data_IF_752562237240
#
_entry.id   IF_752562237240
#
_cell.length_a   1.000
_cell.length_b   1.000
_cell.length_c   1.000
_cell.angle_alpha   90.00
_cell.angle_beta   90.00
_cell.angle_gamma   90.00
#
_symmetry.space_group_name_H-M   'P 1'
#
loop_
_entity.id
_entity.type
_entity.pdbx_description
1 polymer ?
#
# COMPACT_ATOMS: atom_id res chain seq x y z
N UNK A 1 -5.32 -2.65 12.35
CA UNK A 1 -5.07 -1.86 11.74
C UNK A 1 -4.53 -2.05 10.33
N UNK A 2 -5.21 -1.48 9.43
CA UNK A 2 -5.31 -1.95 7.65
C UNK A 2 -4.76 -0.89 7.36
N UNK A 3 -3.58 -0.99 6.35
CA UNK A 3 -2.14 -0.25 5.89
C UNK A 3 -1.99 -0.27 4.47
N UNK A 4 -2.33 0.43 3.36
CA UNK A 4 -1.73 0.02 2.10
C UNK A 4 -0.55 0.44 1.99
N UNK A 5 0.20 0.09 1.57
CA UNK A 5 1.70 -0.05 0.48
C UNK A 5 2.04 0.13 -0.40
N UNK A 6 2.28 1.05 -1.44
CA UNK A 6 2.59 1.00 -2.55
C UNK A 6 3.98 0.58 -2.80
N UNK A 7 4.35 -0.19 -3.63
CA UNK A 7 5.73 -0.59 -3.56
C UNK A 7 6.00 -1.37 -2.74
N UNK A 8 5.84 -2.28 -1.85
CA UNK A 8 6.21 -3.50 -0.68
C UNK A 8 7.89 -4.02 -1.02
N UNK A 9 8.10 -3.70 -2.38
CA UNK A 9 9.45 -4.52 -2.76
C UNK A 9 10.86 -3.87 -2.73
N UNK A 10 10.57 -2.31 -2.73
CA UNK A 10 11.35 -1.06 -2.83
C UNK A 10 11.93 -1.41 -1.46
N UNK A 11 13.21 -0.39 -0.89
CA UNK A 11 13.93 -0.29 -0.18
C UNK A 11 12.88 -0.26 1.29
N UNK A 12 11.97 0.81 1.61
CA UNK A 12 10.93 1.37 2.24
C UNK A 12 10.11 0.40 2.51
N UNK A 13 9.53 0.07 1.42
CA UNK A 13 8.72 -1.21 1.44
C UNK A 13 9.07 -2.44 2.47
N UNK A 14 10.35 -2.50 1.82
CA UNK A 14 10.81 -4.02 2.99
C UNK A 14 11.20 -3.60 4.44
N UNK A 15 11.52 -1.97 4.36
CA UNK A 15 11.87 -2.23 5.53
C UNK A 15 10.61 -1.83 6.42
N UNK A 16 9.52 -1.41 5.94
CA UNK A 16 7.84 -1.50 6.40
C UNK A 16 7.18 -2.90 7.18
N UNK A 17 7.84 -3.98 6.00
CA UNK A 17 7.06 -4.71 5.90
C UNK A 17 7.71 -5.89 7.39
N UNK A 18 8.82 -5.39 7.47
CA UNK A 18 9.96 -6.37 8.55
C UNK A 18 9.88 -5.53 9.68
N UNK A 19 9.81 -4.61 9.72
CA UNK A 19 9.25 -3.78 11.21
C UNK A 19 7.94 -3.31 11.59
N UNK A 20 6.86 -3.99 10.86
CA UNK A 20 5.71 -3.41 11.14
C UNK A 20 5.17 -4.15 12.42
N UNK A 21 4.45 -3.64 13.48
CA UNK A 21 3.80 -4.25 14.64
C UNK A 21 3.11 -5.52 14.12
N UNK A 22 2.97 -6.28 14.97
CA UNK A 22 1.64 -7.63 14.90
C UNK A 22 0.43 -7.18 14.36
N UNK A 23 -0.07 -6.19 14.88
CA UNK A 23 -1.34 -5.98 14.71
C UNK A 23 -1.92 -5.00 13.60
N UNK A 24 -0.63 -4.86 12.94
CA UNK A 24 -1.04 -4.02 11.46
C UNK A 24 -1.16 -5.06 10.28
N UNK A 25 -2.29 -4.90 9.79
CA UNK A 25 -2.18 -5.57 8.36
C UNK A 25 -1.48 -5.11 7.32
N UNK A 26 -0.94 -5.38 6.11
CA UNK A 26 -0.28 -4.35 5.01
C UNK A 26 -1.02 -4.99 4.04
N UNK A 27 -1.68 -4.39 3.00
CA UNK A 27 -2.45 -4.57 1.83
C UNK A 27 -1.22 -4.23 0.42
N UNK A 28 -0.52 -4.84 0.22
CA UNK A 28 0.75 -4.83 -0.77
C UNK A 28 0.00 -4.12 -2.06
N UNK A 29 0.13 -2.73 -2.32
CA UNK A 29 -0.04 -2.16 -3.31
C UNK A 29 0.72 -2.32 -4.35
N UNK A 30 0.67 -2.92 -5.87
CA UNK A 30 1.66 -2.97 -6.92
C UNK A 30 1.41 -2.48 -8.20
N UNK A 31 2.38 -2.18 -8.95
CA UNK A 31 2.06 -1.98 -10.41
C UNK A 31 0.88 -2.49 -10.89
N UNK A 32 0.66 -3.48 -11.00
CA UNK A 32 -0.36 -4.69 -11.78
C UNK A 32 -1.84 -4.78 -10.89
N UNK A 33 -1.50 -4.08 -9.87
CA UNK A 33 -2.89 -3.73 -9.17
C UNK A 33 -3.31 -2.66 -9.64
N UNK A 34 -2.75 -1.63 -9.18
CA UNK A 34 -2.71 0.40 -9.01
C UNK A 34 -1.79 0.99 -10.18
N UNK A 35 -1.97 1.64 -11.36
CA UNK A 35 -1.49 2.38 -11.27
C UNK A 35 -1.96 3.44 -10.70
N UNK A 36 -0.37 4.64 -10.11
CA UNK A 36 -0.49 5.44 -9.41
C UNK A 36 -0.40 6.95 -10.28
N UNK A 37 -0.58 6.45 -11.58
CA UNK A 37 -1.04 8.02 -12.64
C UNK A 37 -2.13 7.81 -12.97
N UNK A 38 -2.74 6.92 -12.75
CA UNK A 38 -4.60 6.60 -13.10
C UNK A 38 -5.73 7.06 -11.69
N UNK A 39 -6.31 7.98 -11.56
CA UNK A 39 -6.74 8.98 -9.93
C UNK A 39 -7.80 7.35 -9.90
N UNK A 40 -8.64 7.31 -10.40
CA UNK A 40 -10.04 6.46 -10.53
C UNK A 40 -9.26 4.57 -9.96
N UNK A 41 -8.03 4.53 -10.55
CA UNK A 41 -8.00 3.12 -10.17
C UNK A 41 -7.15 3.34 -8.45
N UNK A 42 -6.65 4.28 -8.38
CA UNK A 42 -6.38 4.43 -6.76
C UNK A 42 -7.60 4.46 -5.57
N UNK A 43 -8.44 5.26 -6.36
CA UNK A 43 -9.50 5.73 -5.33
C UNK A 43 -10.62 4.41 -5.44
N UNK A 44 -10.86 3.69 -6.51
CA UNK A 44 -11.48 2.22 -6.03
C UNK A 44 -10.61 1.68 -5.14
N UNK A 45 -9.71 1.76 -5.54
CA UNK A 45 -8.86 0.13 -4.68
C UNK A 45 -8.63 0.71 -3.37
N UNK A 46 -8.86 1.96 -2.81
CA UNK A 46 -8.60 2.72 -1.44
C UNK A 46 -10.74 2.35 -1.16
N UNK A 47 -11.34 2.43 -1.26
CA UNK A 47 -12.51 1.99 -1.29
C UNK A 47 -12.91 0.84 -1.25
N UNK A 48 -12.52 -0.23 -2.24
CA UNK A 48 -12.68 -1.51 -1.89
C UNK A 48 -11.99 -2.03 -0.93
N UNK A 49 -10.60 -1.67 -0.34
CA UNK A 49 -10.00 -2.13 1.03
C UNK A 49 -10.35 -1.00 2.25
N UNK A 50 -10.55 -0.34 1.97
CA UNK A 50 -11.04 0.43 2.89
C UNK A 50 -9.58 1.02 4.31
N UNK A 51 -8.38 1.07 3.82
CA UNK A 51 -7.98 0.99 5.00
C UNK A 51 -8.12 2.41 5.66
N UNK A 52 -6.85 1.96 6.92
CA UNK A 52 -7.12 3.31 7.87
C UNK A 52 -5.96 4.38 7.31
N UNK A 53 -4.84 3.42 6.84
CA UNK A 53 -3.68 4.47 6.13
C UNK A 53 -2.98 3.91 4.65
N UNK A 54 -3.11 4.95 4.00
CA UNK A 54 -2.39 5.17 2.93
C UNK A 54 -0.57 5.11 2.52
N UNK A 55 0.46 4.84 2.63
CA UNK A 55 1.50 4.57 2.62
C UNK A 55 2.56 4.82 0.91
N UNK A 56 2.40 5.53 0.30
CA UNK A 56 3.41 5.68 -0.62
C UNK A 56 4.96 5.36 -0.58
N UNK A 57 5.06 4.26 -0.85
CA UNK A 57 7.19 3.51 -1.18
C UNK A 57 7.27 4.07 -2.70
N UNK A 58 6.62 3.73 -3.38
CA UNK A 58 6.53 4.04 -5.01
C UNK A 58 7.30 5.24 -5.37
N UNK A 59 8.21 5.28 -6.02
CA UNK A 59 9.37 6.04 -6.84
C UNK A 59 9.21 6.31 -8.24
#
# INVERSE_FOLDING_TARGET
MKVIITDITGQLGCALKRTKPKEIEIIPCNRNLVDLKEEKSIIKFIEENNPDWFINCAA
#
